data_IF_509049787600
#
_entry.id   IF_509049787600
#
_cell.length_a   1.000
_cell.length_b   1.000
_cell.length_c   1.000
_cell.angle_alpha   90.00
_cell.angle_beta   90.00
_cell.angle_gamma   90.00
#
_symmetry.space_group_name_H-M   'P 1'
#
loop_
_entity.id
_entity.type
_entity.pdbx_description
1 polymer ?
#
# COMPACT_ATOMS: atom_id res chain seq x y z
N UNK A 1 3.68 29.95 21.18
CA UNK A 1 2.89 29.32 20.30
C UNK A 1 3.63 27.95 20.19
N UNK A 2 2.28 26.79 20.42
CA UNK A 2 2.38 25.58 19.83
C UNK A 2 2.52 26.03 18.38
N UNK A 3 3.42 25.60 17.82
CA UNK A 3 3.97 25.27 16.07
C UNK A 3 3.44 23.99 15.66
N UNK A 4 2.08 24.08 15.26
CA UNK A 4 1.59 23.12 14.48
C UNK A 4 2.00 22.27 13.55
N UNK A 5 2.89 21.34 13.70
CA UNK A 5 3.44 20.49 13.13
C UNK A 5 2.54 19.86 12.05
N UNK A 6 1.93 20.61 10.82
CA UNK A 6 1.49 20.18 9.57
C UNK A 6 2.33 19.01 8.82
N UNK A 7 1.97 17.54 8.86
CA UNK A 7 2.58 16.76 8.23
C UNK A 7 1.97 15.98 6.60
N UNK A 8 2.72 15.94 5.51
CA UNK A 8 1.89 15.67 4.62
C UNK A 8 0.68 14.53 4.42
N UNK A 9 0.84 14.05 5.27
CA UNK A 9 -0.01 13.05 5.45
C UNK A 9 -1.80 13.39 6.11
N UNK A 10 -1.49 15.10 6.29
CA UNK A 10 -2.53 15.41 6.86
C UNK A 10 -3.54 16.21 5.69
N UNK A 11 -3.20 16.12 4.27
CA UNK A 11 -3.60 16.92 3.62
C UNK A 11 -4.06 15.92 2.52
N UNK A 12 -5.55 15.81 2.15
CA UNK A 12 -6.36 15.16 1.46
C UNK A 12 -5.59 15.07 0.44
N UNK A 13 -5.05 16.28 -0.28
CA UNK A 13 -4.76 16.65 -1.65
C UNK A 13 -3.37 15.99 -2.14
N UNK A 14 -3.05 16.26 -1.31
CA UNK A 14 -1.75 15.80 -1.22
C UNK A 14 -1.40 14.35 -1.61
N UNK A 15 -2.38 13.59 -1.40
CA UNK A 15 -2.39 11.89 -1.74
C UNK A 15 -2.52 11.72 -2.81
N UNK A 16 -3.32 12.65 -3.70
CA UNK A 16 -3.59 12.35 -4.97
C UNK A 16 -2.93 12.71 -5.85
N UNK A 17 -1.94 13.72 -6.02
CA UNK A 17 -1.24 14.08 -6.25
C UNK A 17 0.12 13.01 -6.20
N UNK A 18 0.46 12.38 -4.97
CA UNK A 18 1.41 11.10 -4.73
C UNK A 18 1.19 10.20 -5.89
N UNK A 19 -0.61 9.65 -5.78
CA UNK A 19 -0.52 8.60 -6.69
C UNK A 19 -0.13 8.66 -8.16
N UNK A 20 -0.31 10.37 -8.67
CA UNK A 20 0.12 10.36 -10.39
C UNK A 20 1.77 10.51 -10.45
N UNK A 21 1.92 11.37 -9.03
CA UNK A 21 3.73 11.17 -9.16
C UNK A 21 4.13 10.03 -9.01
N UNK A 22 3.94 9.13 -8.51
CA UNK A 22 4.38 7.77 -8.13
C UNK A 22 4.36 6.94 -9.22
N UNK A 23 2.93 6.78 -10.08
CA UNK A 23 2.98 6.56 -11.26
C UNK A 23 4.03 7.04 -12.60
N UNK A 24 4.01 8.16 -12.61
CA UNK A 24 5.39 8.24 -13.73
C UNK A 24 6.29 7.88 -13.40
N UNK A 25 6.83 7.93 -11.96
CA UNK A 25 8.12 7.46 -11.01
C UNK A 25 8.29 5.87 -11.86
N UNK A 26 6.92 5.12 -11.86
CA UNK A 26 7.23 3.70 -11.95
C UNK A 26 7.23 3.44 -13.19
N UNK A 27 6.16 4.43 -14.45
CA UNK A 27 6.75 4.50 -15.31
C UNK A 27 8.05 4.44 -16.33
N UNK A 28 8.75 5.59 -15.55
CA UNK A 28 10.38 6.02 -15.71
C UNK A 28 11.05 4.89 -15.64
N UNK A 29 11.15 4.68 -14.12
CA UNK A 29 11.94 3.52 -13.59
C UNK A 29 12.07 2.29 -14.38
N UNK A 30 10.96 1.36 -14.60
CA UNK A 30 10.41 0.40 -15.59
C UNK A 30 11.16 0.78 -17.11
N UNK A 31 10.97 1.65 -17.67
CA UNK A 31 11.86 2.22 -19.28
C UNK A 31 12.99 2.22 -18.91
N UNK A 32 14.09 3.02 -17.69
CA UNK A 32 15.27 2.79 -17.47
C UNK A 32 16.13 1.71 -16.98
N UNK A 33 15.48 1.03 -16.24
CA UNK A 33 15.59 0.21 -14.95
C UNK A 33 15.29 -1.36 -14.89
N UNK A 34 14.10 -1.02 -15.45
CA UNK A 34 13.36 -2.45 -15.36
C UNK A 34 12.51 -2.92 -14.21
N UNK A 35 11.69 -3.89 -14.05
CA UNK A 35 11.19 -4.25 -12.67
C UNK A 35 11.74 -4.07 -11.63
N UNK A 36 13.29 -4.13 -11.49
CA UNK A 36 14.08 -4.20 -10.63
C UNK A 36 14.53 -2.72 -9.79
N UNK A 37 14.46 -2.38 -10.97
CA UNK A 37 14.62 -0.83 -10.64
C UNK A 37 13.34 -0.22 -9.64
N UNK A 38 12.01 -0.34 -10.51
CA UNK A 38 11.24 -0.63 -9.77
C UNK A 38 10.91 -0.90 -7.98
N UNK A 39 11.24 -1.93 -8.37
CA UNK A 39 11.36 -2.73 -6.94
C UNK A 39 12.31 -2.34 -5.62
N UNK A 40 13.41 -1.90 -6.20
CA UNK A 40 14.30 -0.97 -5.39
C UNK A 40 14.20 -0.14 -5.15
N UNK A 41 13.31 0.85 -5.88
CA UNK A 41 12.49 2.36 -5.60
C UNK A 41 11.69 2.20 -4.37
N UNK A 42 10.64 1.29 -4.69
CA UNK A 42 9.19 1.11 -3.42
C UNK A 42 10.29 0.50 -1.99
N UNK A 43 10.83 -0.36 -1.96
CA UNK A 43 11.57 -0.97 -0.62
C UNK A 43 12.46 0.26 -0.57
N UNK A 44 13.34 1.30 -1.06
CA UNK A 44 13.58 2.26 -0.18
C UNK A 44 12.55 3.06 0.44
N UNK A 45 11.67 3.53 -0.81
CA UNK A 45 10.30 4.15 -0.15
C UNK A 45 9.46 3.92 0.52
N UNK A 46 9.52 2.34 0.70
CA UNK A 46 8.55 1.90 2.04
C UNK A 46 9.42 1.47 3.30
N UNK A 47 10.50 1.20 3.26
CA UNK A 47 11.12 0.97 4.54
C UNK A 47 11.10 2.49 5.68
N UNK A 48 11.33 3.72 4.76
CA UNK A 48 11.58 4.62 5.02
C UNK A 48 10.28 5.65 5.70
N UNK A 49 9.00 5.65 5.06
CA UNK A 49 7.62 6.13 5.14
C UNK A 49 6.72 5.05 6.19
N UNK A 50 7.22 3.76 5.88
CA UNK A 50 6.27 2.82 6.57
C UNK A 50 7.22 2.24 7.99
N UNK A 51 8.09 2.88 8.14
CA UNK A 51 8.88 2.29 9.42
C UNK A 51 8.50 2.56 10.63
N UNK A 52 6.90 3.59 11.16
CA UNK A 52 6.52 3.36 12.17
C UNK A 52 5.38 2.56 12.12
N UNK A 53 4.82 2.07 10.94
CA UNK A 53 3.71 1.13 10.90
C UNK A 53 4.84 -0.25 11.07
N UNK A 54 5.67 -0.95 10.70
CA UNK A 54 6.43 -1.78 10.51
C UNK A 54 6.25 -2.19 12.44
N UNK A 55 7.19 -0.68 12.70
CA UNK A 55 7.42 -1.20 14.22
C UNK A 55 6.22 -1.21 14.81
N UNK A 56 4.93 -0.75 14.80
CA UNK A 56 3.78 -1.05 15.47
C UNK A 56 2.87 -2.29 14.96
N UNK A 57 3.14 -2.89 14.00
CA UNK A 57 3.12 -4.19 13.37
C UNK A 57 3.49 -5.21 14.11
N UNK A 58 5.39 -5.01 14.91
CA UNK A 58 6.04 -6.00 15.70
C UNK A 58 5.45 -5.79 16.99
N UNK A 59 4.20 -4.83 17.54
CA UNK A 59 4.20 -4.68 18.52
C UNK A 59 3.26 -5.21 19.00
N UNK A 60 1.99 -5.21 17.86
CA UNK A 60 0.84 -5.10 18.20
C UNK A 60 0.13 -6.30 16.96
N UNK A 61 1.07 -6.35 16.28
CA UNK A 61 -0.03 -7.63 14.85
C UNK A 61 -0.12 -6.89 14.18
N UNK A 62 -1.52 -7.47 13.64
CA UNK A 62 -2.20 -7.34 12.72
C UNK A 62 -3.21 -6.49 12.81
N UNK A 63 -3.70 -6.39 14.01
CA UNK A 63 -4.45 -5.07 14.37
C UNK A 63 -4.08 -3.76 14.53
N UNK A 64 -2.75 -3.65 14.38
CA UNK A 64 -2.06 -2.08 14.59
C UNK A 64 -2.26 -1.93 12.73
N UNK A 65 -1.64 -3.06 11.71
CA UNK A 65 -2.02 -2.82 10.16
C UNK A 65 -3.70 -2.83 9.75
N UNK A 66 -4.35 -3.37 10.22
CA UNK A 66 -6.20 -3.24 10.00
C UNK A 66 -6.27 -1.87 10.69
N UNK A 67 -6.42 -1.35 11.88
CA UNK A 67 -6.26 0.46 12.15
C UNK A 67 -5.75 1.29 10.94
N UNK A 68 -4.32 0.64 10.79
CA UNK A 68 -4.08 1.92 9.76
C UNK A 68 -4.78 1.80 8.33
N UNK A 69 -5.02 0.47 7.84
CA UNK A 69 -5.68 0.38 6.52
C UNK A 69 -7.18 1.41 6.42
N UNK A 70 -8.01 0.70 7.66
CA UNK A 70 -9.12 1.43 8.39
C UNK A 70 -8.90 3.22 8.11
N UNK A 71 -8.01 3.62 8.46
CA UNK A 71 -7.98 4.92 8.69
C UNK A 71 -7.17 5.88 7.29
N UNK A 72 -6.73 4.95 6.41
CA UNK A 72 -6.46 5.92 5.14
C UNK A 72 -6.96 5.42 4.18
N UNK A 73 -8.01 4.15 4.27
CA UNK A 73 -9.15 4.04 3.48
C UNK A 73 -10.64 5.06 3.53
N UNK A 74 -10.42 5.92 4.81
CA UNK A 74 -11.40 6.48 5.25
C UNK A 74 -11.09 7.92 5.00
N UNK A 75 -9.74 8.16 5.01
CA UNK A 75 -9.55 9.57 4.08
C UNK A 75 -9.21 9.71 2.89
N UNK A 76 -8.65 8.57 2.33
CA UNK A 76 -8.59 8.41 0.55
C UNK A 76 -10.02 8.43 -0.07
N UNK A 77 -11.37 7.63 0.52
CA UNK A 77 -12.14 7.34 0.28
C UNK A 77 -11.48 5.68 -0.99
N UNK A 78 -13.27 5.07 -0.40
CA UNK A 78 -12.58 4.15 -1.25
C UNK A 78 -13.49 2.72 -1.86
N UNK A 79 -13.86 1.45 -2.10
CA UNK A 79 -14.98 0.82 -1.64
C UNK A 79 -13.85 -0.58 -1.42
N UNK A 80 -13.49 -0.48 0.62
CA UNK A 80 -12.64 -1.59 0.70
C UNK A 80 -13.80 -2.55 1.73
N UNK A 81 -13.61 -3.56 1.89
CA UNK A 81 -13.90 -4.67 2.47
C UNK A 81 -12.66 -4.70 3.49
N UNK A 82 -12.81 -3.98 4.74
CA UNK A 82 -11.30 -5.37 5.51
C UNK A 82 -11.81 -6.05 6.76
N UNK A 83 -11.28 -7.59 6.29
CA UNK A 83 -12.10 -8.86 6.66
C UNK A 83 -10.43 -9.41 8.07
N UNK A 84 -11.29 -9.62 9.06
CA UNK A 84 -10.76 -10.67 9.79
C UNK A 84 -11.56 -11.95 9.34
N UNK A 85 -10.76 -13.04 9.30
CA UNK A 85 -11.19 -14.32 8.74
C UNK A 85 -11.99 -15.03 10.16
N UNK A 86 -12.11 -16.38 10.73
CA UNK A 86 -12.21 -16.94 11.60
C UNK A 86 -10.93 -17.31 11.89
N UNK A 87 -10.05 -17.45 11.22
CA UNK A 87 -8.38 -17.31 12.04
C UNK A 87 -8.16 -15.90 12.39
N UNK A 88 -7.60 -16.07 13.42
CA UNK A 88 -6.84 -14.44 14.41
C UNK A 88 -5.49 -14.44 13.54
N UNK A 89 -4.74 -15.21 13.06
CA UNK A 89 -3.60 -14.89 12.38
C UNK A 89 -4.20 -14.37 10.73
N UNK A 90 -5.03 -14.09 10.56
CA UNK A 90 -5.11 -14.07 9.11
C UNK A 90 -6.29 -12.44 8.76
N UNK A 91 -5.69 -11.71 8.04
CA UNK A 91 -6.10 -10.42 7.65
C UNK A 91 -6.57 -10.51 6.35
N UNK A 92 -7.60 -10.23 5.25
CA UNK A 92 -7.61 -9.76 4.56
C UNK A 92 -8.26 -8.73 3.85
N UNK A 93 -7.45 -7.82 3.33
CA UNK A 93 -8.15 -6.41 2.41
C UNK A 93 -8.37 -6.90 1.59
N UNK A 94 -10.01 -6.38 1.23
CA UNK A 94 -10.49 -6.78 -0.51
C UNK A 94 -11.12 -5.16 -0.88
N UNK A 95 -10.26 -4.63 -2.18
CA UNK A 95 -10.37 -3.45 -2.45
C UNK A 95 -11.26 -4.02 -3.84
N UNK A 96 -12.36 -3.53 -3.85
CA UNK A 96 -13.28 -3.43 -5.40
C UNK A 96 -13.02 -2.14 -6.12
N UNK A 97 -12.82 -1.06 -5.63
CA UNK A 97 -12.16 0.11 -6.51
C UNK A 97 -11.15 1.06 -5.77
N UNK A 98 -10.36 0.96 -6.64
CA UNK A 98 -8.69 1.47 -6.26
C UNK A 98 -9.08 3.11 -5.99
N UNK A 99 -8.88 3.78 -5.54
CA UNK A 99 -9.01 5.24 -5.54
C UNK A 99 -7.81 6.06 -6.14
N UNK A 100 -6.64 5.21 -6.40
CA UNK A 100 -5.37 5.70 -6.66
C UNK A 100 -5.58 5.38 -8.44
N UNK A 101 -5.71 4.45 -8.80
CA UNK A 101 -6.27 4.01 -10.23
C UNK A 101 -7.28 4.84 -10.86
N UNK A 102 -8.37 4.56 -10.04
CA UNK A 102 -9.18 6.14 -10.07
C UNK A 102 -8.60 7.40 -10.48
N UNK A 103 -7.98 7.75 -9.86
CA UNK A 103 -7.43 9.03 -10.24
C UNK A 103 -6.59 9.50 -11.09
N UNK A 104 -5.52 8.32 -11.39
CA UNK A 104 -4.77 8.50 -12.24
C UNK A 104 -5.28 8.68 -13.87
N UNK A 105 -6.39 7.48 -14.06
CA UNK A 105 -7.13 7.59 -15.06
C UNK A 105 -8.07 8.32 -15.46
N UNK A 106 -8.45 8.83 -14.48
CA UNK A 106 -9.17 10.38 -14.41
C UNK A 106 -8.48 11.48 -14.84
N UNK A 107 -7.71 11.34 -14.87
CA UNK A 107 -6.05 12.68 -15.20
C UNK A 107 -5.55 12.08 -16.63
N UNK A 108 -6.40 11.27 -17.34
CA UNK A 108 -6.07 10.76 -18.83
C UNK A 108 -4.63 10.54 -18.89
N UNK A 109 -3.82 9.68 -18.02
CA UNK A 109 -3.06 9.08 -17.45
C UNK A 109 -2.88 7.28 -17.83
N UNK A 110 -1.91 7.07 -18.22
CA UNK A 110 -1.86 5.44 -18.59
C UNK A 110 -1.02 5.27 -17.40
N UNK A 111 -2.13 4.02 -16.57
CA UNK A 111 -1.57 3.09 -15.06
C UNK A 111 -0.40 2.59 -15.58
N UNK A 112 0.77 2.39 -14.49
CA UNK A 112 2.03 1.65 -14.44
C UNK A 112 1.53 0.08 -14.82
N UNK A 113 1.92 -0.65 -15.88
CA UNK A 113 1.91 -2.24 -15.60
C UNK A 113 2.68 -2.69 -14.81
N UNK A 114 3.52 -1.76 -14.03
CA UNK A 114 4.04 -2.45 -12.67
C UNK A 114 3.34 -1.86 -11.65
N UNK A 115 2.52 -1.41 -11.75
CA UNK A 115 1.73 -0.38 -10.45
C UNK A 115 1.31 -1.19 -9.50
N UNK A 116 0.98 -2.70 -9.28
CA UNK A 116 0.86 -3.96 -8.64
C UNK A 116 1.84 -3.83 -7.40
N UNK A 117 2.85 -3.85 -8.08
CA UNK A 117 4.38 -3.63 -7.13
C UNK A 117 4.08 -2.70 -5.82
N UNK A 118 3.31 -1.64 -6.13
CA UNK A 118 3.15 -1.13 -5.10
C UNK A 118 2.38 -1.69 -3.87
N UNK A 119 1.51 -2.51 -3.90
CA UNK A 119 0.78 -3.36 -2.85
C UNK A 119 2.28 -4.69 -2.80
N UNK A 120 2.52 -5.11 -3.47
CA UNK A 120 3.34 -6.69 -3.07
C UNK A 120 4.51 -6.25 -2.51
N UNK A 121 5.14 -5.25 -2.78
CA UNK A 121 6.44 -4.85 -2.20
C UNK A 121 6.33 -3.87 -0.96
N UNK A 122 5.34 -2.81 -0.73
CA UNK A 122 4.79 -2.15 0.23
C UNK A 122 4.78 -2.89 1.54
N UNK A 123 3.56 -3.98 1.18
CA UNK A 123 3.42 -4.67 2.42
C UNK A 123 4.09 -5.45 2.87
N UNK A 124 5.09 -5.96 1.62
CA UNK A 124 6.49 -7.12 2.41
C UNK A 124 7.59 -6.19 3.14
N UNK A 125 7.40 -5.13 2.92
CA UNK A 125 8.15 -4.12 3.62
C UNK A 125 7.93 -4.25 4.94
N UNK A 126 6.26 -3.72 4.83
CA UNK A 126 5.32 -3.79 6.33
C UNK A 126 5.81 -4.90 7.01
N UNK A 127 5.10 -5.94 6.70
CA UNK A 127 5.85 -7.44 7.07
C UNK A 127 6.84 -7.18 7.56
N UNK A 128 8.12 -7.00 7.11
CA UNK A 128 9.41 -6.78 7.45
C UNK A 128 9.87 -7.13 8.69
N UNK A 129 10.79 -8.36 9.27
CA UNK A 129 11.00 -8.38 10.39
C UNK A 129 10.41 -8.60 11.28
N UNK A 130 8.96 -9.23 11.15
CA UNK A 130 7.58 -9.77 11.72
C UNK A 130 7.32 -11.25 11.43
N UNK A 131 6.73 -11.80 12.33
CA UNK A 131 6.09 -12.72 12.10
C UNK A 131 4.92 -13.09 11.39
N UNK A 132 4.65 -12.15 10.59
CA UNK A 132 3.76 -11.74 9.58
C UNK A 132 4.04 -11.99 8.02
N UNK A 133 3.47 -11.86 6.70
CA UNK A 133 3.82 -12.03 5.83
C UNK A 133 2.50 -11.39 5.23
N UNK A 134 2.72 -10.84 3.56
CA UNK A 134 1.32 -10.50 3.10
C UNK A 134 1.25 -11.21 1.57
N UNK A 135 0.27 -11.47 0.99
CA UNK A 135 0.25 -11.60 -0.77
C UNK A 135 -0.73 -11.52 -1.32
N UNK A 136 -0.28 -11.19 -2.63
CA UNK A 136 -1.44 -10.38 -3.67
C UNK A 136 -2.18 -11.51 -4.48
N UNK A 137 -3.25 -11.72 -3.56
CA UNK A 137 -4.01 -12.76 -4.32
C UNK A 137 -4.77 -12.84 -5.50
N UNK A 138 -5.19 -11.13 -6.07
CA UNK A 138 -5.53 -10.53 -6.95
C UNK A 138 -5.83 -9.14 -7.26
N UNK A 139 -5.30 -9.12 -8.56
CA UNK A 139 -5.72 -8.10 -9.23
C UNK A 139 -6.02 -7.44 -10.18
N UNK A 140 -6.45 -6.74 -10.52
CA UNK A 140 -7.11 -6.09 -12.11
C UNK A 140 -6.55 -4.81 -12.24
N UNK A 141 -5.34 -4.55 -13.50
CA UNK A 141 -4.71 -3.21 -13.80
C UNK A 141 -5.96 -2.69 -14.29
N UNK A 142 -6.61 -2.30 -15.01
CA UNK A 142 -8.00 -1.57 -15.07
C UNK A 142 -8.65 -0.96 -14.23
N UNK A 143 -8.57 -1.57 -13.06
CA UNK A 143 -9.65 -1.09 -12.05
C UNK A 143 -8.98 -1.17 -10.50
N UNK A 144 -7.58 -1.47 -10.41
CA UNK A 144 -7.18 -1.25 -9.27
C UNK A 144 -7.46 -2.10 -8.14
N UNK A 145 -8.89 -3.08 -8.63
CA UNK A 145 -9.22 -3.89 -7.45
C UNK A 145 -8.29 -4.73 -7.35
N UNK A 146 -8.21 -5.54 -5.91
CA UNK A 146 -7.45 -6.50 -5.86
C UNK A 146 -7.75 -6.60 -4.35
N UNK A 147 -7.56 -8.33 -3.89
CA UNK A 147 -7.22 -9.00 -2.23
C UNK A 147 -5.79 -8.89 -2.43
N UNK A 148 -5.63 -8.28 -1.10
CA UNK A 148 -4.43 -8.36 -0.28
C UNK A 148 -4.67 -9.53 1.07
N UNK A 149 -3.94 -10.16 1.22
CA UNK A 149 -4.22 -10.92 2.12
C UNK A 149 -2.50 -11.55 3.58
N UNK A 150 -3.08 -10.96 4.62
CA UNK A 150 -2.36 -10.96 5.67
C UNK A 150 -2.31 -11.81 6.79
N UNK A 151 -1.25 -13.07 6.51
CA UNK A 151 -1.76 -14.00 7.64
C UNK A 151 0.31 -14.48 8.12
N UNK A 152 0.41 -15.14 9.22
CA UNK A 152 1.48 -16.12 10.36
C UNK A 152 2.47 -16.51 9.15
N UNK A 153 3.84 -16.01 8.89
CA UNK A 153 4.53 -16.83 7.98
C UNK A 153 4.31 -18.33 8.74
N UNK A 154 4.54 -19.50 7.59
CA UNK A 154 4.67 -20.98 7.97
C UNK A 154 5.93 -21.19 8.16
N UNK A 155 6.05 -21.07 9.46
CA UNK A 155 7.51 -21.84 9.75
C UNK A 155 7.74 -23.44 9.29
N UNK A 156 8.61 -23.46 8.03
CA UNK A 156 8.49 -24.63 7.86
C UNK A 156 9.89 -25.10 8.50
#
# INVERSE_FOLDING_TARGET
MKQMIRHAYDNTYLHKDFHQALNFALIYLEKQQGEKGVRAYLTDFAEAYYAPLNQAVKDQGLSALQAYMEKIYALEGGEVAIRRTTDPDQLDIIVSRCPAVTHIRAGNNDVSPLFHLTHEVVNDCICRGTPWQSELLDYNPQTGSCIQRFSRRTTS
#
